data_IF_695720602160
#
_entry.id   IF_695720602160
#
_cell.length_a   1.000
_cell.length_b   1.000
_cell.length_c   1.000
_cell.angle_alpha   90.00
_cell.angle_beta   90.00
_cell.angle_gamma   90.00
#
_symmetry.space_group_name_H-M   'P 1'
#
loop_
_entity.id
_entity.type
_entity.pdbx_description
1 polymer ?
#
# COMPACT_ATOMS: atom_id res chain seq x y z
N UNK A 1 -0.44 9.93 -16.89
CA UNK A 1 -1.41 9.82 -15.74
C UNK A 1 -2.30 8.42 -16.57
N UNK A 2 -2.25 8.38 -17.98
CA UNK A 2 -2.82 7.33 -18.49
C UNK A 2 -1.92 5.86 -18.22
N UNK A 3 -0.72 6.01 -18.52
CA UNK A 3 0.52 5.03 -18.26
C UNK A 3 0.35 4.58 -17.20
N UNK A 4 -0.21 5.36 -16.29
CA UNK A 4 0.50 4.71 -14.18
C UNK A 4 -0.84 3.97 -14.16
N UNK A 5 -1.98 4.65 -14.75
CA UNK A 5 -3.29 4.09 -14.27
C UNK A 5 -3.12 2.33 -14.93
N UNK A 6 -2.67 2.07 -15.80
CA UNK A 6 -2.09 0.48 -17.08
C UNK A 6 -1.69 -0.04 -16.12
N UNK A 7 -0.44 0.62 -15.32
CA UNK A 7 0.60 0.38 -14.84
C UNK A 7 0.30 -0.23 -13.37
N UNK A 8 -0.26 0.25 -13.01
CA UNK A 8 -1.51 0.22 -11.63
C UNK A 8 -2.07 -1.51 -11.61
N UNK A 9 -3.11 -1.59 -13.20
CA UNK A 9 -3.94 -2.80 -13.01
C UNK A 9 -3.38 -3.84 -13.46
N UNK A 10 -1.97 -3.56 -14.21
CA UNK A 10 -1.33 -4.85 -14.68
C UNK A 10 -0.64 -5.59 -13.08
N UNK A 11 -0.11 -4.51 -12.57
CA UNK A 11 -0.03 -4.78 -11.40
C UNK A 11 -0.90 -5.81 -10.42
N UNK A 12 -1.87 -5.15 -10.38
CA UNK A 12 -3.00 -5.73 -9.47
C UNK A 12 -3.13 -7.23 -9.52
N UNK A 13 -3.51 -6.64 -11.06
CA UNK A 13 -3.64 -8.27 -12.25
C UNK A 13 -2.62 -9.65 -11.99
N UNK A 14 -1.09 -8.89 -11.84
CA UNK A 14 -0.49 -10.34 -11.31
C UNK A 14 -0.71 -10.25 -9.94
N UNK A 15 -0.90 -9.61 -9.08
CA UNK A 15 -0.95 -9.95 -7.28
C UNK A 15 -2.56 -10.75 -7.51
N UNK A 16 -3.33 -10.48 -7.84
CA UNK A 16 -4.92 -11.58 -8.20
C UNK A 16 -4.22 -12.90 -8.44
N UNK A 17 -3.61 -12.65 -9.52
CA UNK A 17 -3.13 -14.60 -10.38
C UNK A 17 -2.38 -15.14 -9.54
N UNK A 18 -1.53 -14.36 -9.04
CA UNK A 18 -1.01 -15.27 -8.23
C UNK A 18 -1.49 -15.89 -7.06
N UNK A 19 -2.30 -15.22 -6.23
CA UNK A 19 -3.44 -15.43 -5.13
C UNK A 19 -4.17 -16.47 -5.65
N UNK A 20 -4.60 -16.40 -6.48
CA UNK A 20 -6.00 -17.54 -7.03
C UNK A 20 -5.02 -18.52 -7.54
N UNK A 21 -3.64 -18.48 -7.83
CA UNK A 21 -3.01 -19.82 -8.26
C UNK A 21 -2.27 -20.56 -6.68
N UNK A 22 -2.38 -19.73 -5.56
CA UNK A 22 -2.00 -20.08 -4.54
C UNK A 22 -2.89 -20.85 -3.81
N UNK A 23 -4.05 -21.06 -4.04
CA UNK A 23 -5.55 -21.37 -3.78
C UNK A 23 -5.42 -22.87 -4.75
N UNK A 24 -5.26 -22.74 -6.06
CA UNK A 24 -4.76 -23.60 -7.11
C UNK A 24 -4.17 -24.66 -6.80
N UNK A 25 -3.14 -24.40 -6.41
CA UNK A 25 -1.93 -25.03 -5.93
C UNK A 25 -2.37 -26.30 -5.17
N UNK A 26 -2.82 -25.64 -3.66
CA UNK A 26 -3.21 -26.38 -2.43
C UNK A 26 -4.39 -27.01 -2.64
N UNK A 27 -5.01 -26.83 -3.56
CA UNK A 27 -6.20 -27.27 -3.90
C UNK A 27 -5.56 -28.59 -4.05
N UNK A 28 -5.46 -28.37 -5.12
CA UNK A 28 -4.94 -29.87 -6.43
C UNK A 28 -3.73 -30.84 -5.68
N UNK A 29 -3.15 -30.51 -4.51
CA UNK A 29 -2.15 -31.17 -3.75
C UNK A 29 -3.39 -31.73 -2.78
N UNK A 30 -4.19 -31.15 -2.63
CA UNK A 30 -5.08 -31.73 -1.33
C UNK A 30 -6.27 -32.60 -2.01
N UNK A 31 -5.97 -32.73 -3.06
CA UNK A 31 -7.12 -33.84 -4.13
C UNK A 31 -8.64 -32.95 -4.06
N UNK A 32 -8.64 -32.13 -3.89
CA UNK A 32 -9.64 -31.50 -4.60
C UNK A 32 -9.81 -30.70 -5.64
N UNK A 33 -10.84 -31.19 -6.25
CA UNK A 33 -11.38 -30.83 -7.72
C UNK A 33 -11.55 -29.03 -7.63
N UNK A 34 -10.82 -28.72 -8.99
CA UNK A 34 -10.55 -27.30 -9.28
C UNK A 34 -11.86 -27.51 -10.88
N UNK A 35 -12.83 -26.77 -10.84
CA UNK A 35 -13.75 -27.18 -11.75
C UNK A 35 -12.99 -26.05 -12.73
N UNK A 36 -12.85 -24.91 -12.66
CA UNK A 36 -12.47 -23.35 -13.13
C UNK A 36 -11.15 -22.86 -12.65
N UNK A 37 -10.31 -22.66 -13.53
CA UNK A 37 -9.14 -21.44 -13.22
C UNK A 37 -9.31 -20.37 -14.22
N UNK A 38 -10.08 -19.48 -13.40
CA UNK A 38 -10.23 -18.23 -14.81
C UNK A 38 -9.22 -17.02 -14.49
N UNK A 39 -8.40 -16.53 -15.33
CA UNK A 39 -8.21 -15.18 -15.40
C UNK A 39 -8.65 -13.99 -16.03
N UNK A 40 -8.86 -13.12 -14.89
CA UNK A 40 -9.63 -11.73 -15.09
C UNK A 40 -11.06 -12.11 -15.02
N UNK A 41 -12.05 -11.31 -15.48
CA UNK A 41 -14.09 -10.56 -15.03
C UNK A 41 -14.38 -11.03 -16.69
N UNK A 42 -15.52 -11.24 -16.15
CA UNK A 42 -16.36 -11.17 -17.84
C UNK A 42 -16.52 -12.58 -18.58
N UNK A 43 -16.66 -11.96 -19.73
CA UNK A 43 -16.97 -13.38 -21.00
C UNK A 43 -15.68 -14.14 -21.39
N UNK A 44 -15.93 -15.35 -21.53
CA UNK A 44 -14.72 -16.20 -21.80
C UNK A 44 -14.36 -15.72 -23.15
N UNK A 45 -13.21 -15.14 -23.01
CA UNK A 45 -12.57 -15.30 -24.30
C UNK A 45 -11.95 -16.30 -25.29
N UNK A 46 -10.59 -17.34 -24.27
CA UNK A 46 -10.02 -18.20 -24.37
C UNK A 46 -10.24 -19.23 -23.26
N UNK A 47 -10.46 -20.96 -23.95
CA UNK A 47 -11.03 -21.25 -22.70
C UNK A 47 -10.44 -23.17 -23.28
N UNK A 48 -9.80 -23.44 -22.04
CA UNK A 48 -9.16 -25.02 -22.37
C UNK A 48 -9.45 -26.07 -21.34
N UNK A 49 -10.54 -26.93 -21.47
CA UNK A 49 -10.33 -28.26 -20.77
C UNK A 49 -9.26 -28.97 -21.06
N UNK A 50 -8.22 -29.16 -19.23
CA UNK A 50 -7.10 -30.24 -19.28
C UNK A 50 -7.17 -30.63 -18.12
N UNK A 51 -7.89 -32.38 -18.25
CA UNK A 51 -8.25 -33.09 -17.13
C UNK A 51 -9.96 -32.89 -16.77
N UNK A 52 -9.61 -32.31 -15.42
CA UNK A 52 -11.35 -32.20 -14.76
C UNK A 52 -11.40 -30.56 -14.82
N UNK A 53 -9.85 -29.75 -15.14
CA UNK A 53 -9.86 -28.43 -15.05
C UNK A 53 -9.95 -27.87 -16.26
N UNK A 54 -11.24 -26.60 -16.29
CA UNK A 54 -11.04 -25.65 -17.35
C UNK A 54 -10.55 -24.57 -17.29
N UNK A 55 -9.74 -24.13 -17.51
CA UNK A 55 -8.66 -22.76 -17.74
C UNK A 55 -9.25 -21.78 -18.78
N UNK A 56 -9.70 -20.56 -17.95
CA UNK A 56 -10.58 -19.64 -18.76
C UNK A 56 -9.80 -18.74 -18.37
N UNK A 57 -9.62 -17.41 -20.02
CA UNK A 57 -8.98 -16.30 -20.20
C UNK A 57 -10.31 -15.32 -20.25
N UNK A 58 -10.44 -14.32 -19.07
CA UNK A 58 -12.03 -13.76 -19.54
C UNK A 58 -11.39 -12.33 -20.06
N UNK A 59 -12.60 -11.37 -20.85
CA UNK A 59 -11.70 -9.86 -20.88
C UNK A 59 -11.60 -8.66 -20.47
N UNK A 60 -12.17 -9.04 -19.59
CA UNK A 60 -11.14 -7.73 -18.29
C UNK A 60 -10.20 -8.27 -17.27
N UNK A 61 -9.15 -7.90 -17.77
CA UNK A 61 -7.66 -7.96 -17.30
C UNK A 61 -7.56 -8.24 -15.87
N UNK A 62 -8.24 -7.62 -14.98
CA UNK A 62 -8.17 -8.11 -13.78
C UNK A 62 -9.38 -8.51 -12.94
N UNK A 63 -8.63 -9.42 -12.16
CA UNK A 63 -8.84 -10.34 -11.04
C UNK A 63 -8.95 -11.61 -11.66
N UNK A 64 -9.25 -12.78 -10.92
CA UNK A 64 -9.53 -14.02 -11.64
C UNK A 64 -10.50 -14.98 -10.43
N UNK A 65 -10.58 -16.26 -10.80
CA UNK A 65 -11.49 -17.29 -9.88
C UNK A 65 -10.83 -18.77 -10.31
N UNK A 66 -10.64 -19.00 -8.85
CA UNK A 66 -10.15 -20.49 -8.66
C UNK A 66 -11.54 -21.46 -8.00
N UNK A 67 -12.02 -21.77 -9.14
CA UNK A 67 -13.60 -22.10 -8.42
C UNK A 67 -13.52 -23.88 -8.26
N UNK A 68 -13.60 -23.95 -7.23
CA UNK A 68 -13.59 -25.90 -6.53
C UNK A 68 -15.27 -26.08 -6.39
N UNK A 69 -15.01 -27.49 -6.65
CA UNK A 69 -15.68 -28.43 -6.31
C UNK A 69 -16.42 -28.21 -4.70
N UNK A 70 -17.68 -28.09 -4.66
CA UNK A 70 -18.57 -27.36 -2.99
C UNK A 70 -18.05 -26.52 -2.36
N UNK A 71 -17.54 -25.18 -3.27
CA UNK A 71 -17.52 -24.17 -2.23
C UNK A 71 -18.00 -22.93 -2.42
N UNK A 72 -19.43 -23.74 -3.26
CA UNK A 72 -20.91 -22.50 -3.50
C UNK A 72 -21.40 -22.30 -2.25
N UNK A 73 -21.13 -21.07 -1.86
CA UNK A 73 -21.60 -20.20 -0.85
C UNK A 73 -21.16 -18.48 -1.33
N UNK A 74 -21.36 -17.93 -2.45
CA UNK A 74 -20.94 -17.13 -2.04
C UNK A 74 -21.58 -16.61 -3.72
N UNK A 75 -21.98 -17.12 -4.53
CA UNK A 75 -22.09 -17.16 -6.47
C UNK A 75 -24.11 -17.24 -6.55
N UNK A 76 -24.61 -17.50 -5.53
CA UNK A 76 -25.90 -17.68 -5.75
C UNK A 76 -26.89 -16.76 -6.03
N UNK A 77 -26.56 -15.33 -5.39
CA UNK A 77 -27.31 -13.92 -5.76
C UNK A 77 -27.09 -13.07 -6.52
N UNK A 78 -26.75 -14.04 -7.73
CA UNK A 78 -26.55 -12.20 -9.02
C UNK A 78 -27.28 -13.27 -10.22
N UNK A 79 -27.73 -13.96 -10.13
CA UNK A 79 -28.70 -14.91 -11.41
C UNK A 79 -29.65 -14.69 -11.78
N UNK A 80 -30.65 -13.93 -10.79
CA UNK A 80 -32.12 -14.06 -10.55
C UNK A 80 -32.30 -12.36 -10.80
N UNK A 81 -32.43 -11.68 -11.91
CA UNK A 81 -32.24 -10.34 -12.19
C UNK A 81 -32.64 -10.24 -14.16
N UNK A 82 -32.89 -11.43 -14.50
CA UNK A 82 -33.13 -11.40 -16.53
C UNK A 82 -34.16 -12.40 -16.41
N UNK A 83 -35.29 -12.74 -15.73
CA UNK A 83 -36.49 -13.47 -16.51
C UNK A 83 -37.38 -12.49 -15.63
N UNK A 84 -38.72 -11.67 -15.90
CA UNK A 84 -40.01 -11.47 -15.84
C UNK A 84 -40.64 -11.81 -16.90
N UNK A 85 -41.35 -12.56 -16.99
CA UNK A 85 -42.44 -13.00 -18.00
C UNK A 85 -43.28 -13.95 -16.74
N UNK A 86 -44.39 -13.68 -16.73
CA UNK A 86 -45.60 -14.05 -16.16
C UNK A 86 -45.81 -15.67 -16.51
N UNK A 87 -46.29 -16.69 -15.28
CA UNK A 87 -47.18 -17.41 -14.91
C UNK A 87 -47.19 -18.20 -14.01
N UNK A 88 -47.71 -17.72 -12.93
CA UNK A 88 -48.80 -18.77 -11.85
C UNK A 88 -48.28 -19.73 -10.75
N UNK A 89 -47.84 -19.01 -9.54
CA UNK A 89 -48.03 -20.21 -8.71
C UNK A 89 -47.45 -22.08 -8.66
N UNK A 90 -46.87 -21.96 -7.62
CA UNK A 90 -47.44 -23.00 -6.46
C UNK A 90 -46.14 -23.13 -5.30
N UNK A 91 -46.60 -22.44 -4.28
CA UNK A 91 -45.57 -22.19 -3.05
C UNK A 91 -45.08 -23.40 -2.48
N UNK A 92 -44.03 -24.06 -2.63
CA UNK A 92 -43.41 -24.92 -1.60
C UNK A 92 -42.26 -23.71 -0.92
N UNK A 93 -42.97 -23.36 0.30
CA UNK A 93 -41.72 -23.13 1.25
C UNK A 93 -41.00 -24.02 2.13
N UNK A 94 -39.76 -24.36 1.69
CA UNK A 94 -39.10 -25.38 2.60
C UNK A 94 -38.23 -24.57 2.85
N UNK A 95 -38.31 -23.38 3.73
CA UNK A 95 -37.33 -22.79 4.57
C UNK A 95 -37.10 -23.15 5.96
N UNK A 96 -35.88 -24.46 5.48
CA UNK A 96 -35.77 -25.20 6.84
C UNK A 96 -35.43 -24.65 8.21
N UNK A 97 -36.38 -24.79 9.36
CA UNK A 97 -36.74 -24.13 10.31
C UNK A 97 -35.26 -24.62 11.56
N UNK A 98 -34.41 -23.97 11.85
CA UNK A 98 -33.22 -24.20 12.40
C UNK A 98 -33.89 -24.33 14.09
N UNK A 99 -34.87 -23.81 14.38
CA UNK A 99 -35.87 -24.25 15.52
C UNK A 99 -36.30 -25.25 15.92
N UNK A 100 -36.35 -26.58 14.62
CA UNK A 100 -37.10 -27.80 15.06
C UNK A 100 -35.90 -29.00 15.25
N UNK A 101 -34.40 -28.61 15.11
CA UNK A 101 -33.73 -29.86 14.94
C UNK A 101 -33.15 -29.75 16.74
N UNK A 102 -33.84 -29.14 17.62
CA UNK A 102 -33.55 -29.81 19.06
C UNK A 102 -34.46 -30.60 19.67
N UNK A 103 -35.30 -31.39 19.12
CA UNK A 103 -36.28 -31.83 19.32
C UNK A 103 -36.28 -33.74 19.22
N UNK A 104 -35.27 -33.82 18.24
CA UNK A 104 -35.01 -35.90 18.52
C UNK A 104 -33.60 -35.78 18.47
N UNK A 105 -33.15 -37.01 19.59
CA UNK A 105 -32.04 -36.82 19.66
C UNK A 105 -31.37 -37.87 18.86
N UNK A 106 -30.67 -37.73 17.64
CA UNK A 106 -29.50 -38.41 17.52
C UNK A 106 -28.13 -37.74 17.42
N UNK A 107 -27.48 -37.77 18.48
CA UNK A 107 -26.37 -36.95 18.75
C UNK A 107 -25.32 -38.09 18.26
N UNK A 108 -25.15 -38.33 17.15
CA UNK A 108 -24.24 -38.87 16.82
C UNK A 108 -24.15 -38.24 14.97
N UNK A 109 -23.00 -37.91 14.60
CA UNK A 109 -22.63 -37.18 13.25
C UNK A 109 -23.21 -35.69 12.77
N UNK A 110 -22.96 -34.84 13.68
CA UNK A 110 -22.94 -33.44 12.90
C UNK A 110 -21.01 -33.22 12.69
N UNK A 111 -20.94 -33.83 11.75
CA UNK A 111 -19.74 -33.81 10.94
C UNK A 111 -19.85 -32.24 10.43
N UNK A 112 -19.36 -31.03 10.50
CA UNK A 112 -19.10 -30.08 9.87
C UNK A 112 -18.76 -29.90 8.54
N UNK A 113 -19.90 -30.84 7.83
CA UNK A 113 -20.05 -31.08 5.98
C UNK A 113 -20.49 -29.89 5.56
N UNK A 114 -19.76 -28.72 4.64
CA UNK A 114 -20.59 -27.43 4.27
C UNK A 114 -21.51 -27.78 3.50
N UNK A 115 -22.92 -27.55 3.57
CA UNK A 115 -24.22 -27.78 2.65
C UNK A 115 -23.65 -27.41 1.16
N UNK A 116 -23.33 -28.31 0.29
CA UNK A 116 -23.62 -27.82 -1.44
C UNK A 116 -25.25 -27.43 -1.51
N UNK A 117 -25.74 -26.99 -1.99
CA UNK A 117 -27.28 -26.93 -2.43
C UNK A 117 -27.23 -28.09 -3.27
N UNK A 118 -28.41 -28.64 -3.29
CA UNK A 118 -29.05 -29.68 -4.05
C UNK A 118 -28.66 -29.48 -5.26
N UNK A 119 -28.89 -28.25 -5.99
CA UNK A 119 -28.62 -28.22 -7.48
C UNK A 119 -27.41 -28.10 -7.86
N UNK A 120 -26.27 -27.59 -7.25
CA UNK A 120 -24.97 -27.65 -7.64
C UNK A 120 -24.38 -29.42 -7.17
N UNK A 121 -25.40 -30.26 -6.31
CA UNK A 121 -24.77 -31.37 -6.09
C UNK A 121 -25.18 -32.42 -7.61
N UNK A 122 -26.48 -32.06 -7.89
CA UNK A 122 -26.84 -32.64 -9.06
C UNK A 122 -26.24 -32.53 -10.32
N UNK A 123 -26.05 -30.72 -10.74
CA UNK A 123 -24.70 -30.58 -11.61
C UNK A 123 -23.74 -31.42 -11.60
N UNK A 124 -22.68 -31.27 -10.24
CA UNK A 124 -21.38 -32.05 -10.21
C UNK A 124 -21.56 -33.34 -10.52
N UNK A 125 -22.80 -34.42 -10.30
CA UNK A 125 -23.09 -35.62 -10.87
C UNK A 125 -23.24 -36.01 -12.28
N UNK A 126 -24.25 -34.97 -12.45
CA UNK A 126 -24.31 -35.02 -14.49
C UNK A 126 -22.58 -34.29 -15.08
N UNK A 127 -22.40 -34.32 -14.45
CA UNK A 127 -20.55 -33.54 -14.87
C UNK A 127 -19.88 -34.97 -14.56
N UNK A 128 -20.13 -35.87 -13.99
CA UNK A 128 -19.49 -36.76 -13.24
C UNK A 128 -18.19 -36.71 -12.51
N UNK A 129 -18.39 -35.79 -11.62
CA UNK A 129 -17.12 -35.23 -10.88
C UNK A 129 -17.51 -36.00 -10.03
N UNK A 130 -16.30 -36.30 -9.01
CA UNK A 130 -16.07 -37.53 -8.16
C UNK A 130 -16.62 -36.19 -6.30
N UNK A 131 -17.32 -36.63 -5.89
CA UNK A 131 -17.69 -35.92 -4.38
C UNK A 131 -16.88 -36.02 -3.67
N UNK A 132 -16.30 -37.41 -3.70
CA UNK A 132 -15.25 -37.54 -2.01
C UNK A 132 -14.01 -36.21 -2.49
N UNK A 133 -14.11 -35.65 -3.71
CA UNK A 133 -13.10 -34.62 -3.62
C UNK A 133 -13.28 -33.39 -3.44
N UNK A 134 -14.57 -32.86 -3.21
CA UNK A 134 -15.40 -31.69 -3.18
C UNK A 134 -14.28 -30.91 -1.73
N UNK A 135 -14.30 -30.12 -1.73
CA UNK A 135 -13.73 -28.84 -0.59
C UNK A 135 -14.63 -29.31 0.37
N UNK A 136 -16.07 -29.08 0.28
CA UNK A 136 -16.98 -29.51 1.60
C UNK A 136 -16.21 -30.60 2.90
N UNK A 137 -15.92 -32.02 1.81
CA UNK A 137 -16.19 -33.19 2.09
C UNK A 137 -14.09 -33.03 2.61
N UNK A 138 -13.59 -32.21 2.43
CA UNK A 138 -12.28 -32.74 3.24
C UNK A 138 -11.55 -32.15 4.10
N UNK A 139 -10.87 -32.37 5.10
CA UNK A 139 -10.84 -32.55 6.25
C UNK A 139 -10.56 -31.08 6.55
N UNK A 140 -10.63 -30.51 7.74
CA UNK A 140 -10.46 -28.86 8.31
C UNK A 140 -9.24 -28.18 8.17
N UNK A 141 -8.21 -29.27 8.24
CA UNK A 141 -6.90 -28.01 7.82
C UNK A 141 -6.21 -28.16 6.39
N UNK A 142 -7.12 -29.20 5.28
CA UNK A 142 -7.32 -29.37 4.32
C UNK A 142 -7.28 -27.57 3.67
N UNK A 143 -9.28 -27.38 4.20
CA UNK A 143 -9.65 -26.49 3.94
C UNK A 143 -8.75 -25.22 4.45
N UNK A 144 -8.44 -25.20 5.47
CA UNK A 144 -7.74 -24.03 6.24
C UNK A 144 -6.45 -23.76 5.07
N UNK A 145 -5.26 -24.56 4.81
CA UNK A 145 -4.43 -24.74 4.22
C UNK A 145 -4.98 -23.81 2.92
N UNK A 146 -5.83 -24.52 1.66
CA UNK A 146 -6.32 -23.84 0.65
C UNK A 146 -6.86 -22.20 1.21
N UNK A 147 -7.64 -22.07 1.79
CA UNK A 147 -7.77 -20.62 1.93
C UNK A 147 -6.92 -20.26 2.67
N UNK A 148 -5.77 -20.06 3.53
CA UNK A 148 -4.48 -19.68 3.80
C UNK A 148 -3.20 -19.56 2.89
N UNK A 149 -3.92 -20.25 1.67
CA UNK A 149 -2.78 -20.14 0.04
C UNK A 149 -2.85 -18.93 -0.41
N UNK A 150 -3.66 -18.18 -0.76
CA UNK A 150 -3.76 -16.97 -1.81
C UNK A 150 -2.79 -16.09 -0.98
N UNK A 151 -3.25 -15.60 0.14
CA UNK A 151 -2.39 -15.00 0.98
C UNK A 151 -0.85 -15.20 1.01
N UNK A 152 -0.55 -16.58 1.34
CA UNK A 152 0.64 -17.10 1.32
C UNK A 152 1.33 -16.86 -0.13
N UNK A 153 0.93 -16.79 -0.72
CA UNK A 153 1.87 -16.87 -2.37
C UNK A 153 1.86 -15.44 -2.67
N UNK A 154 1.01 -14.59 -2.37
CA UNK A 154 1.15 -13.09 -2.45
C UNK A 154 2.43 -13.03 -1.22
N UNK A 155 2.82 -13.41 -0.37
CA UNK A 155 4.17 -13.00 0.68
C UNK A 155 5.44 -13.32 -0.24
N UNK A 156 4.86 -14.82 -0.57
CA UNK A 156 6.01 -15.24 -1.70
C UNK A 156 6.28 -14.76 -2.53
N UNK A 157 5.33 -14.48 -3.43
CA UNK A 157 5.73 -12.73 -4.44
C UNK A 157 6.21 -11.59 -3.79
N UNK A 158 5.78 -11.11 -2.99
CA UNK A 158 6.60 -10.15 -2.43
C UNK A 158 7.94 -10.26 -1.83
N UNK A 159 8.30 -11.06 -1.57
CA UNK A 159 9.54 -11.60 -0.68
C UNK A 159 10.64 -11.71 -1.77
N UNK A 160 9.89 -12.08 -3.06
CA UNK A 160 11.01 -12.38 -4.41
C UNK A 160 10.98 -11.21 -5.12
N UNK A 161 9.76 -10.21 -4.77
CA UNK A 161 10.03 -8.83 -5.42
C UNK A 161 11.61 -8.11 -4.63
N UNK A 162 11.26 -8.51 -3.28
CA UNK A 162 12.36 -8.05 -2.45
C UNK A 162 13.16 -8.16 -2.63
N UNK A 163 13.45 -9.93 -3.04
CA UNK A 163 15.04 -10.08 -2.87
C UNK A 163 15.83 -9.53 -4.17
N UNK A 164 14.53 -9.20 -5.08
CA UNK A 164 15.39 -8.59 -6.71
C UNK A 164 15.24 -6.94 -6.56
N UNK A 165 14.77 -6.37 -5.82
CA UNK A 165 15.00 -4.87 -5.26
C UNK A 165 16.35 -4.99 -4.52
N UNK A 166 16.38 -5.24 -3.49
CA UNK A 166 17.48 -5.79 -2.19
C UNK A 166 18.91 -6.05 -3.05
N UNK A 167 18.75 -6.70 -3.95
CA UNK A 167 20.17 -7.53 -5.06
C UNK A 167 20.28 -6.83 -6.21
N UNK A 168 19.40 -6.00 -6.79
CA UNK A 168 19.55 -4.83 -7.82
C UNK A 168 20.01 -3.75 -6.79
N UNK A 169 19.17 -3.01 -6.41
CA UNK A 169 19.58 -1.34 -5.70
C UNK A 169 20.00 -1.01 -4.50
N UNK A 170 20.11 -2.39 -4.05
CA UNK A 170 20.55 -2.16 -2.49
C UNK A 170 19.82 -2.20 -1.20
N UNK A 171 19.92 -2.38 0.04
CA UNK A 171 18.85 -1.76 1.10
C UNK A 171 19.17 0.04 1.39
N UNK A 172 18.28 0.56 2.65
CA UNK A 172 18.47 1.82 2.64
C UNK A 172 18.83 1.72 4.22
N UNK A 173 19.86 1.90 4.61
CA UNK A 173 20.60 1.73 5.84
C UNK A 173 19.92 3.34 6.18
N UNK A 174 20.02 3.20 7.72
CA UNK A 174 19.48 4.88 8.22
C UNK A 174 21.17 5.31 8.50
N UNK A 175 21.66 5.48 7.59
CA UNK A 175 23.22 6.61 7.71
C UNK A 175 23.02 7.89 7.64
N UNK A 176 23.27 8.59 8.61
CA UNK A 176 23.73 9.82 8.30
C UNK A 176 24.43 10.36 6.87
N UNK A 177 23.64 11.23 6.36
CA UNK A 177 24.45 11.44 4.85
C UNK A 177 24.32 12.81 5.06
N UNK A 178 23.81 13.92 6.16
CA UNK A 178 24.19 15.42 6.11
C UNK A 178 24.05 15.51 8.06
N UNK A 179 25.27 16.08 8.25
CA UNK A 179 25.21 16.68 9.92
C UNK A 179 25.27 18.55 10.00
N UNK A 180 24.05 18.73 10.61
CA UNK A 180 24.16 20.30 10.60
C UNK A 180 25.10 21.02 11.64
N UNK A 181 25.81 22.03 11.58
CA UNK A 181 26.53 22.14 12.41
C UNK A 181 25.71 22.77 13.72
N UNK A 182 26.04 23.05 14.73
CA UNK A 182 25.59 23.22 16.33
C UNK A 182 23.81 22.76 17.02
N UNK A 183 24.02 21.11 16.09
CA UNK A 183 22.86 21.02 16.51
C UNK A 183 22.90 19.91 17.50
N UNK A 184 21.52 19.39 18.09
CA UNK A 184 21.50 18.25 18.64
C UNK A 184 22.67 17.15 18.71
N UNK A 185 22.09 16.58 17.50
CA UNK A 185 23.15 15.61 16.74
C UNK A 185 24.28 16.15 16.73
N UNK A 186 25.08 17.29 16.52
CA UNK A 186 26.42 17.11 16.75
C UNK A 186 27.31 17.54 17.79
N UNK A 187 26.41 17.99 18.90
CA UNK A 187 26.56 18.28 19.98
C UNK A 187 26.20 16.76 21.06
N UNK A 188 25.28 15.70 20.43
CA UNK A 188 25.63 14.18 20.70
C UNK A 188 27.19 13.80 20.28
N UNK A 189 27.78 14.02 19.27
CA UNK A 189 29.00 13.43 18.83
C UNK A 189 28.51 12.60 17.85
N UNK A 190 27.83 12.49 17.11
CA UNK A 190 27.24 11.63 15.88
C UNK A 190 27.82 12.83 14.43
N UNK A 191 27.94 12.03 13.53
CA UNK A 191 29.17 12.58 12.28
C UNK A 191 28.08 11.67 10.96
N UNK A 192 28.74 12.70 10.20
CA UNK A 192 28.45 11.90 8.86
C UNK A 192 29.23 10.96 8.44
N UNK A 193 28.24 9.90 8.05
CA UNK A 193 28.89 8.55 7.87
C UNK A 193 28.34 7.80 8.60
N UNK A 194 27.66 7.62 9.92
CA UNK A 194 27.25 7.03 10.87
C UNK A 194 26.07 5.97 10.86
N UNK A 195 26.09 5.11 10.33
CA UNK A 195 25.00 4.12 10.72
C UNK A 195 24.13 3.78 11.79
N UNK A 196 23.13 4.50 12.13
CA UNK A 196 21.95 4.49 13.22
C UNK A 196 21.51 2.75 13.11
N UNK A 197 21.67 1.99 14.13
CA UNK A 197 20.91 0.36 14.00
C UNK A 197 20.19 0.21 15.50
N UNK A 198 20.23 1.03 16.36
CA UNK A 198 18.91 0.98 17.26
C UNK A 198 18.90 2.46 17.85
N UNK A 199 17.81 2.32 18.40
CA UNK A 199 17.23 3.72 18.92
C UNK A 199 16.20 3.06 20.32
N UNK A 200 16.49 3.91 21.30
CA UNK A 200 16.75 3.04 22.76
C UNK A 200 16.65 1.86 22.64
N UNK A 201 14.89 1.07 22.43
CA UNK A 201 14.96 -0.73 22.73
C UNK A 201 14.61 -1.06 21.11
N UNK A 202 14.51 -0.16 20.28
CA UNK A 202 13.83 -0.68 18.99
C UNK A 202 15.04 -0.70 18.09
N UNK A 203 15.36 -1.64 17.60
CA UNK A 203 16.41 -1.92 16.13
C UNK A 203 15.73 -0.98 15.26
N UNK A 204 16.57 -0.58 14.64
CA UNK A 204 16.76 -0.06 13.13
C UNK A 204 18.17 -0.89 12.34
N UNK A 205 17.25 -1.13 11.53
CA UNK A 205 17.67 -1.87 9.96
C UNK A 205 17.48 -1.01 8.91
N UNK A 206 16.51 -0.16 8.37
CA UNK A 206 16.19 0.37 7.38
C UNK A 206 15.85 2.10 7.88
N UNK A 207 16.08 3.12 6.98
CA UNK A 207 15.87 4.52 7.08
C UNK A 207 14.12 4.86 8.07
N UNK A 208 13.43 3.80 7.29
CA UNK A 208 11.82 4.24 7.80
C UNK A 208 11.45 3.65 9.44
N UNK A 209 12.55 2.63 9.85
CA UNK A 209 12.03 2.47 11.13
C UNK A 209 12.86 3.59 12.02
N UNK A 210 13.76 3.94 11.62
CA UNK A 210 13.96 5.51 12.01
C UNK A 210 13.16 6.54 12.14
N UNK A 211 12.55 6.80 10.92
CA UNK A 211 11.40 7.68 10.88
C UNK A 211 10.24 7.35 11.36
N UNK A 212 9.55 6.23 11.34
CA UNK A 212 8.16 5.71 12.17
C UNK A 212 8.64 5.59 13.70
N UNK A 213 9.85 5.73 14.19
CA UNK A 213 9.92 5.70 16.01
C UNK A 213 10.24 6.96 16.47
N UNK A 214 10.78 8.04 15.25
CA UNK A 214 10.53 9.45 15.40
C UNK A 214 9.29 10.36 15.35
N UNK A 215 8.58 9.56 14.12
CA UNK A 215 7.15 10.16 14.26
C UNK A 215 6.27 10.14 15.63
N UNK A 216 6.24 8.76 16.25
CA UNK A 216 5.63 9.03 17.32
C UNK A 216 6.43 9.01 18.76
N UNK A 217 7.79 9.64 18.60
CA UNK A 217 7.96 10.44 19.85
C UNK A 217 9.49 11.13 19.66
N UNK A 218 8.56 12.04 18.94
CA UNK A 218 9.57 13.31 18.63
C UNK A 218 9.98 14.30 19.33
N UNK A 219 9.38 14.10 20.79
CA UNK A 219 9.47 14.77 21.76
C UNK A 219 10.33 14.18 22.67
N UNK A 220 11.01 13.25 22.74
CA UNK A 220 11.60 12.31 23.74
C UNK A 220 12.95 12.16 23.59
N UNK A 221 13.59 12.23 24.60
CA UNK A 221 15.30 11.94 24.57
C UNK A 221 15.41 10.61 23.74
N UNK A 222 16.27 9.85 23.05
CA UNK A 222 16.47 8.84 22.08
C UNK A 222 18.41 8.52 22.69
N UNK A 223 18.03 7.27 23.36
CA UNK A 223 19.16 6.41 23.41
C UNK A 223 19.37 5.70 22.03
N UNK A 224 20.70 6.45 21.09
CA UNK A 224 21.05 5.92 19.70
C UNK A 224 22.29 5.02 20.08
N UNK A 225 21.73 4.01 19.29
CA UNK A 225 23.59 3.45 18.91
C UNK A 225 23.33 3.64 17.44
N UNK A 226 24.71 3.27 17.43
CA UNK A 226 25.12 3.48 15.98
C UNK A 226 26.68 2.96 15.55
N UNK A 227 26.67 2.25 14.21
CA UNK A 227 28.10 2.16 13.62
C UNK A 227 29.10 2.93 12.73
N UNK A 228 30.01 3.33 13.46
CA UNK A 228 31.42 4.68 13.22
C UNK A 228 32.17 3.09 12.59
N UNK A 229 33.12 3.27 11.52
CA UNK A 229 34.65 2.34 11.28
C UNK A 229 34.17 1.23 11.74
N UNK A 230 33.72 0.53 11.74
CA UNK A 230 32.56 -0.72 12.18
C UNK A 230 31.98 -1.20 13.57
N UNK A 231 32.53 -0.32 14.25
CA UNK A 231 32.67 -0.27 15.95
C UNK A 231 30.91 0.65 16.29
N UNK A 232 30.89 -0.40 17.37
CA UNK A 232 29.71 0.50 18.06
C UNK A 232 30.00 1.50 18.92
N UNK A 233 29.08 2.67 18.99
CA UNK A 233 28.74 3.53 19.22
C UNK A 233 27.22 3.43 20.39
N UNK A 234 27.51 4.46 21.53
CA UNK A 234 25.64 4.77 21.81
C UNK A 234 26.07 5.83 22.37
N UNK A 235 24.97 6.86 22.24
CA UNK A 235 24.94 8.47 22.89
C UNK A 235 23.29 8.88 23.05
N UNK A 236 23.12 9.68 23.77
CA UNK A 236 21.89 10.22 23.97
C UNK A 236 21.77 11.39 23.27
N UNK A 237 20.34 11.69 22.82
CA UNK A 237 20.01 13.12 22.05
C UNK A 237 18.76 13.15 22.48
N UNK A 238 19.03 14.73 22.44
CA UNK A 238 17.28 15.11 23.17
C UNK A 238 17.30 16.00 22.10
N UNK A 239 16.07 15.95 21.29
CA UNK A 239 15.35 16.83 19.62
C UNK A 239 15.28 18.11 20.39
N UNK A 240 15.81 19.31 19.66
CA UNK A 240 15.39 20.60 19.64
C UNK A 240 13.29 20.70 19.65
N UNK A 241 13.29 21.33 20.62
CA UNK A 241 11.80 22.01 20.39
C UNK A 241 11.78 23.46 18.61
N UNK A 242 12.13 23.44 18.21
CA UNK A 242 11.34 24.54 17.11
C UNK A 242 10.44 25.14 17.27
N UNK A 243 10.21 26.61 17.61
CA UNK A 243 9.48 26.85 16.94
C UNK A 243 9.52 27.71 16.05
N UNK A 244 9.03 28.06 14.55
CA UNK A 244 9.54 28.54 13.53
C UNK A 244 8.12 29.21 13.09
N UNK A 245 8.10 30.76 13.17
CA UNK A 245 7.25 31.45 12.28
C UNK A 245 7.38 31.93 10.97
N UNK A 246 6.68 31.82 10.10
CA UNK A 246 7.01 31.97 8.67
C UNK A 246 5.43 32.43 8.00
N UNK A 247 5.24 33.47 7.14
CA UNK A 247 4.67 33.95 6.07
C UNK A 247 4.53 33.00 5.16
N UNK A 248 3.01 32.66 4.86
CA UNK A 248 2.74 31.98 3.82
C UNK A 248 1.56 32.50 3.14
N UNK A 249 2.24 32.27 2.00
CA UNK A 249 0.19 32.41 1.11
C UNK A 249 -0.18 31.08 0.39
N UNK A 250 0.24 30.07 0.56
CA UNK A 250 -0.10 28.81 0.50
C UNK A 250 -0.02 28.18 -0.64
N UNK A 251 0.83 27.83 -0.95
CA UNK A 251 1.35 27.23 -2.29
C UNK A 251 2.46 26.44 -2.19
N UNK A 252 2.34 24.99 -2.87
CA UNK A 252 3.43 24.31 -2.74
C UNK A 252 4.36 24.19 -4.04
N UNK A 253 6.02 25.10 -3.65
CA UNK A 253 6.56 25.55 -4.78
C UNK A 253 7.50 23.87 -5.60
N UNK A 254 7.98 23.92 -6.38
CA UNK A 254 8.77 23.21 -6.81
C UNK A 254 10.23 24.32 -6.78
N UNK A 255 11.44 23.15 -6.90
CA UNK A 255 12.27 24.30 -6.30
C UNK A 255 12.97 25.54 -7.65
N UNK A 256 12.18 25.44 -8.52
CA UNK A 256 12.44 25.95 -9.76
C UNK A 256 11.26 27.36 -9.61
N UNK A 257 10.47 27.09 -8.56
CA UNK A 257 9.53 28.06 -8.25
C UNK A 257 8.13 28.09 -9.17
N UNK A 258 7.68 27.49 -9.79
CA UNK A 258 6.96 26.31 -10.29
C UNK A 258 5.85 26.32 -9.01
N UNK A 259 4.55 26.69 -9.05
CA UNK A 259 3.32 26.22 -8.15
C UNK A 259 2.66 24.70 -8.53
N UNK A 260 3.26 23.92 -7.72
CA UNK A 260 2.45 22.43 -7.72
C UNK A 260 1.37 22.23 -7.23
N UNK A 261 1.15 23.06 -6.00
CA UNK A 261 -0.43 23.05 -5.75
C UNK A 261 -0.51 24.78 -5.15
N UNK A 262 -2.11 24.96 -4.98
CA UNK A 262 -2.62 25.91 -4.00
C UNK A 262 -3.78 25.16 -3.20
N UNK A 263 -3.38 25.96 -2.21
CA UNK A 263 -4.19 25.01 -0.93
C UNK A 263 -5.58 26.28 -0.78
N UNK A 264 -6.74 25.49 -0.70
CA UNK A 264 -7.81 25.98 -0.90
C UNK A 264 -8.25 27.17 0.39
N UNK A 265 -8.66 28.31 0.41
CA UNK A 265 -8.99 29.49 0.85
C UNK A 265 -7.63 30.01 1.75
N UNK A 266 -6.96 30.03 1.07
CA UNK A 266 -5.29 30.88 1.40
C UNK A 266 -5.42 32.40 0.51
N UNK A 267 -4.04 32.68 0.77
CA UNK A 267 -4.21 34.38 0.04
C UNK A 267 -3.83 33.63 -0.95
N UNK A 268 -3.10 33.03 -1.18
CA UNK A 268 -2.79 32.91 -3.00
C UNK A 268 -3.73 32.03 -3.49
N UNK A 269 -4.81 31.22 -3.01
CA UNK A 269 -6.27 31.03 -3.97
C UNK A 269 -7.08 32.40 -4.02
N UNK A 270 -7.13 33.43 -2.89
CA UNK A 270 -8.23 34.33 -3.04
C UNK A 270 -7.28 35.25 -4.03
N UNK A 271 -6.84 35.74 -4.55
CA UNK A 271 -5.61 36.33 -5.33
C UNK A 271 -5.80 35.84 -6.44
N UNK A 272 -6.27 34.32 -6.79
CA UNK A 272 -5.79 33.79 -8.28
C UNK A 272 -5.08 33.23 -8.79
N UNK A 273 -4.20 32.70 -7.88
CA UNK A 273 -2.63 31.80 -7.89
C UNK A 273 -3.55 30.77 -8.37
N UNK A 274 -2.53 29.91 -9.57
CA UNK A 274 -3.25 28.52 -9.68
C UNK A 274 -2.41 27.67 -10.14
N UNK A 275 -2.31 26.59 -9.84
CA UNK A 275 -1.06 25.43 -10.41
C UNK A 275 -0.86 25.31 -11.49
N UNK A 276 0.63 25.26 -11.87
CA UNK A 276 1.36 25.60 -13.07
C UNK A 276 1.87 27.42 -13.46
N UNK A 277 1.68 28.36 -12.57
CA UNK A 277 2.21 29.03 -12.59
C UNK A 277 3.60 29.31 -11.87
N UNK A 278 4.52 30.13 -12.63
CA UNK A 278 6.13 30.02 -11.99
C UNK A 278 6.37 31.46 -11.51
N UNK A 279 6.44 31.79 -10.18
CA UNK A 279 6.48 33.04 -9.22
C UNK A 279 7.86 33.76 -10.22
N UNK A 280 8.21 34.62 -10.71
CA UNK A 280 8.97 34.98 -11.24
C UNK A 280 9.75 36.78 -10.48
N UNK A 281 8.69 37.19 -9.45
CA UNK A 281 9.19 38.45 -8.56
C UNK A 281 7.93 38.54 -7.60
N UNK A 282 8.90 38.64 -6.61
CA UNK A 282 7.66 39.01 -5.08
C UNK A 282 8.48 40.35 -5.09
N UNK A 283 7.33 41.59 -4.96
CA UNK A 283 7.73 42.92 -4.42
C UNK A 283 8.05 43.68 -5.65
N UNK A 284 8.41 43.32 -6.97
CA UNK A 284 9.41 43.50 -8.04
C UNK A 284 10.57 42.97 -7.85
N UNK A 285 11.08 42.48 -7.03
CA UNK A 285 13.00 42.00 -6.37
C UNK A 285 12.26 40.13 -7.45
N UNK A 286 13.13 40.45 -8.18
CA UNK A 286 13.49 38.92 -9.44
C UNK A 286 13.56 37.75 -8.61
N UNK A 287 12.91 36.80 -8.20
CA UNK A 287 13.12 35.28 -8.02
C UNK A 287 13.87 34.00 -8.75
N UNK A 288 14.54 33.30 -8.61
CA UNK A 288 15.07 32.20 -9.13
C UNK A 288 14.52 30.56 -9.01
N UNK A 289 14.15 30.45 -7.80
CA UNK A 289 14.19 29.14 -6.57
C UNK A 289 13.29 29.69 -5.70
N UNK A 290 12.30 28.59 -5.27
CA UNK A 290 11.48 28.20 -4.02
C UNK A 290 12.30 29.27 -2.10
N UNK A 291 13.49 28.90 -2.73
CA UNK A 291 14.16 29.26 -1.56
C UNK A 291 14.28 30.69 -1.07
N UNK A 292 14.55 31.68 -2.20
CA UNK A 292 13.97 32.85 -2.46
C UNK A 292 13.01 33.55 -2.43
N UNK A 293 11.89 33.09 -3.12
CA UNK A 293 10.45 33.13 -2.86
C UNK A 293 10.53 33.14 -1.89
N UNK A 294 10.63 32.30 -0.42
CA UNK A 294 10.21 31.98 0.22
C UNK A 294 10.76 33.55 1.34
N UNK A 295 11.87 33.73 1.26
CA UNK A 295 12.52 34.68 2.44
C UNK A 295 12.18 36.18 1.80
N UNK A 296 11.64 36.20 0.40
CA UNK A 296 11.15 37.55 0.09
C UNK A 296 9.73 37.47 0.84
N UNK A 297 8.98 36.49 0.97
CA UNK A 297 7.59 36.56 1.74
C UNK A 297 7.85 36.84 3.03
N UNK A 298 9.01 36.14 3.75
CA UNK A 298 9.21 35.85 4.90
C UNK A 298 9.71 38.06 5.50
N UNK A 299 10.53 38.61 4.59
CA UNK A 299 10.52 39.78 4.71
C UNK A 299 9.43 41.02 4.75
N UNK A 300 8.19 40.39 3.97
CA UNK A 300 6.87 41.63 4.33
C UNK A 300 6.74 41.51 5.62
N UNK A 301 6.94 41.06 6.88
CA UNK A 301 6.44 41.35 7.70
C UNK A 301 4.84 41.04 8.24
N UNK A 302 4.09 40.28 6.88
CA UNK A 302 2.80 40.25 6.93
C UNK A 302 2.08 41.46 6.20
N UNK A 303 2.92 42.47 5.71
CA UNK A 303 2.36 43.47 4.80
C UNK A 303 1.62 42.64 3.65
N UNK A 304 0.71 43.94 3.06
CA UNK A 304 0.52 43.23 1.56
C UNK A 304 1.36 43.34 0.75
N UNK A 305 1.78 42.03 -0.28
CA UNK A 305 3.08 41.63 -1.30
C UNK A 305 2.13 41.97 -2.70
N UNK A 306 3.35 42.29 -3.52
CA UNK A 306 2.52 41.94 -5.30
C UNK A 306 3.38 40.44 -5.11
N UNK A 307 2.96 39.85 -5.81
CA UNK A 307 3.76 38.12 -6.82
C UNK A 307 3.24 38.76 -8.12
N UNK A 308 4.56 38.72 -9.03
CA UNK A 308 4.40 38.45 -10.20
C UNK A 308 4.72 37.09 -10.75
N UNK A 309 3.39 36.55 -11.34
CA UNK A 309 3.71 35.26 -11.84
C UNK A 309 3.82 34.93 -13.47
N UNK A 310 4.31 34.30 -13.70
CA UNK A 310 4.58 34.00 -15.39
C UNK A 310 3.48 32.49 -15.81
N UNK A 311 2.29 33.35 -16.36
CA UNK A 311 1.25 32.42 -16.79
C UNK A 311 1.11 32.39 -18.07
N UNK A 312 1.38 30.85 -19.08
CA UNK A 312 0.88 31.09 -20.71
C UNK A 312 2.32 32.13 -21.21
N UNK A 313 3.29 32.33 -20.66
CA UNK A 313 4.57 33.16 -21.31
C UNK A 313 3.76 34.62 -20.83
N UNK A 314 2.69 34.87 -20.22
CA UNK A 314 2.85 36.42 -19.98
C UNK A 314 2.60 36.75 -18.34
N UNK A 315 3.30 37.85 -17.83
CA UNK A 315 3.41 38.05 -16.56
C UNK A 315 2.69 39.00 -15.99
N UNK A 316 1.80 38.51 -14.76
CA UNK A 316 0.66 38.56 -13.99
C UNK A 316 0.87 38.68 -12.55
N UNK A 317 0.75 40.35 -12.38
CA UNK A 317 0.98 40.10 -10.90
C UNK A 317 0.09 40.55 -9.63
N UNK A 318 -0.25 40.01 -9.00
CA UNK A 318 -1.14 39.51 -8.25
C UNK A 318 -1.09 40.00 -6.91
N UNK A 319 -1.55 41.03 -6.30
CA UNK A 319 -1.84 41.42 -5.14
C UNK A 319 -2.36 40.37 -3.33
N UNK A 320 -1.46 40.37 -2.88
CA UNK A 320 -2.21 39.63 -1.55
C UNK A 320 -1.21 39.81 0.22
N UNK A 321 -1.98 39.51 0.94
CA UNK A 321 -1.54 39.30 2.35
C UNK A 321 -1.07 38.15 2.63
N UNK A 322 0.08 37.65 3.55
CA UNK A 322 0.37 36.17 3.59
C UNK A 322 0.12 36.23 5.23
N UNK A 323 -0.23 35.05 5.28
CA UNK A 323 -0.59 34.94 6.72
C UNK A 323 0.90 34.03 7.37
N UNK A 324 0.76 34.54 8.28
CA UNK A 324 1.58 34.09 9.61
C UNK A 324 1.26 32.62 9.88
N UNK A 325 2.01 31.95 10.02
CA UNK A 325 1.99 30.34 10.45
C UNK A 325 3.21 30.16 11.21
N UNK A 326 2.64 29.53 12.15
CA UNK A 326 3.40 29.09 13.55
C UNK A 326 3.50 27.51 13.08
N UNK A 327 5.04 27.19 13.09
CA UNK A 327 5.48 25.55 12.81
C UNK A 327 6.28 25.37 13.82
N UNK A 328 5.45 24.25 14.67
CA UNK A 328 6.11 23.93 15.77
C UNK A 328 6.71 22.18 15.41
N UNK A 329 8.15 22.04 15.59
CA UNK A 329 8.94 20.87 15.15
C UNK A 329 9.79 20.24 16.11
N UNK A 330 10.14 18.99 16.21
CA UNK A 330 11.31 19.08 17.20
C UNK A 330 12.50 18.41 16.38
N UNK A 331 13.75 19.15 16.48
CA UNK A 331 14.44 19.25 15.21
C UNK A 331 15.88 18.19 15.88
N UNK A 332 16.68 17.57 14.91
CA UNK A 332 17.70 16.31 15.92
C UNK A 332 18.92 17.08 15.22
N UNK A 333 18.71 17.32 14.09
CA UNK A 333 20.02 17.84 13.21
C UNK A 333 20.93 17.05 12.69
N UNK A 334 20.12 15.56 12.12
CA UNK A 334 21.15 15.18 11.30
C UNK A 334 19.75 14.76 9.64
N UNK A 335 20.44 14.46 8.33
CA UNK A 335 19.21 14.09 7.98
C UNK A 335 19.94 12.77 7.11
N UNK A 336 19.08 11.60 6.75
CA UNK A 336 19.52 10.12 6.48
C UNK A 336 18.49 10.69 4.80
N UNK A 337 18.86 10.60 3.86
CA UNK A 337 18.50 10.32 2.58
C UNK A 337 17.88 9.13 2.23
N UNK A 338 18.31 8.05 2.76
CA UNK A 338 18.36 6.43 2.18
C UNK A 338 18.83 6.11 1.02
N UNK A 339 20.35 6.42 1.23
CA UNK A 339 20.98 6.42 0.08
C UNK A 339 21.09 4.77 -0.10
N UNK A 340 21.10 3.80 -0.96
CA UNK A 340 20.80 2.69 -0.96
C UNK A 340 22.44 1.86 -1.05
N UNK A 341 22.50 1.06 -0.24
CA UNK A 341 23.80 -0.01 -0.35
C UNK A 341 23.72 -1.49 -0.75
N UNK A 342 24.21 -1.87 -1.40
CA UNK A 342 24.60 -2.78 -2.18
C UNK A 342 25.34 -3.84 -0.84
N UNK A 343 24.69 -5.42 -0.80
CA UNK A 343 25.13 -6.26 -0.42
C UNK A 343 25.41 -7.79 -1.03
N UNK A 344 26.03 -7.97 0.27
CA UNK A 344 26.48 -9.82 -0.46
C UNK A 344 25.51 -10.70 -0.54
N UNK A 345 25.29 -11.99 -1.35
CA UNK A 345 24.13 -12.49 -1.89
C UNK A 345 23.05 -12.76 -0.35
N UNK A 346 23.38 -13.21 0.96
CA UNK A 346 23.34 -13.65 2.10
C UNK A 346 22.00 -12.66 2.70
N UNK A 347 22.90 -11.55 2.66
CA UNK A 347 22.76 -10.28 3.67
C UNK A 347 21.67 -9.70 2.44
N UNK A 348 21.41 -9.98 1.01
CA UNK A 348 19.65 -9.24 0.45
C UNK A 348 19.08 -10.50 0.85
N UNK A 349 18.71 -11.32 1.23
CA UNK A 349 17.75 -12.67 1.49
C UNK A 349 17.20 -12.19 2.70
N UNK A 350 18.46 -11.45 3.90
CA UNK A 350 18.10 -11.26 5.33
C UNK A 350 17.63 -9.90 5.31
N UNK A 351 18.08 -8.82 4.27
CA UNK A 351 17.21 -7.57 4.08
C UNK A 351 15.60 -7.89 3.48
N UNK A 352 15.92 -8.69 2.31
CA UNK A 352 14.45 -8.99 1.85
C UNK A 352 13.37 -9.25 2.70
N UNK A 353 13.88 -10.18 3.17
CA UNK A 353 12.51 -10.56 4.73
C UNK A 353 12.30 -9.82 5.49
N UNK A 354 13.62 -8.57 6.00
CA UNK A 354 12.63 -7.45 6.68
C UNK A 354 12.02 -6.54 5.58
N UNK A 355 12.31 -6.42 4.59
CA UNK A 355 11.18 -5.48 3.61
C UNK A 355 9.60 -5.79 3.63
N UNK A 356 9.59 -6.96 3.93
CA UNK A 356 8.20 -7.94 3.79
C UNK A 356 7.40 -8.04 5.32
N UNK A 357 8.21 -8.03 6.21
CA UNK A 357 8.04 -8.01 7.87
C UNK A 357 8.13 -6.72 8.50
#
# INVERSE_FOLDING_TARGET
MVLNIILAVLVLSIIIIIHEFGHFIVAKANGITVVEFSLGFGPKLLHLKKGETEYCLKLLPFGGACIMLGQDFLDAEEDDEDNQDENEKEKNTDAYDISNAAHKGDAASASAGGYMSMKAKDEALEHGYDMSRSFANKSVWARIAVIAAGPLFNFILAFICAVVIVGSIGYDPCRVDVMYEDSPAAAAGLSEGDTIVKVNNQKVTFYRDYSFYRYYHADKQMDITYIRDGQKYTTTLMPEHVKQEKYQIGVSLEQNGTISAVSDKTPAAVAGIVSGDRISAVNGVKVENSTQISEQINKCNGQSIDITVSRNGSDVTLSMTPKLVENEYYYTGFACYGAREKVSPIKTLKYALGEVG
#
